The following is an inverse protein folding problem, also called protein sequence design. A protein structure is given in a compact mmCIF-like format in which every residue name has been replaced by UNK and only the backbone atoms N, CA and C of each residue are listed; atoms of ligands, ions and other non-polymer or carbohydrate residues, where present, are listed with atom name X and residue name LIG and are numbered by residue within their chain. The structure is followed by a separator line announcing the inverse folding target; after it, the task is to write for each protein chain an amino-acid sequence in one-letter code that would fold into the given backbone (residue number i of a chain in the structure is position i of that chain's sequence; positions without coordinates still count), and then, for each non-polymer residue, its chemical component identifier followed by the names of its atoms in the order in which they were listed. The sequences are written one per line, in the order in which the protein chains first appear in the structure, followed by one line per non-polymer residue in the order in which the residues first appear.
data_IF_558940598033
#
_entry.id   IF_558940598033
#
_cell.length_a   1.000
_cell.length_b   1.000
_cell.length_c   1.000
_cell.angle_alpha   90.00
_cell.angle_beta   90.00
_cell.angle_gamma   90.00
#
_symmetry.space_group_name_H-M   'P 1'
#
loop_
_entity.id
_entity.type
_entity.pdbx_description
1 polymer ?
#
# COMPACT_ATOMS: atom_id res chain seq x y z
N UNK A 1 -9.57 14.99 -10.71
CA UNK A 1 -7.85 14.70 -11.05
C UNK A 1 -7.44 13.52 -11.85
N UNK A 2 -6.56 13.74 -12.90
CA UNK A 2 -6.33 13.00 -14.05
C UNK A 2 -4.75 11.99 -13.36
N UNK A 3 -4.19 11.54 -14.53
CA UNK A 3 -2.85 10.67 -14.11
C UNK A 3 -1.79 11.83 -14.37
N UNK A 4 -1.80 12.62 -15.92
CA UNK A 4 -0.81 13.66 -15.56
C UNK A 4 -0.50 14.72 -14.26
N UNK A 5 -2.23 15.24 -13.47
CA UNK A 5 -1.73 16.09 -12.43
C UNK A 5 -1.13 15.57 -11.61
N UNK A 6 -2.18 13.62 -11.32
CA UNK A 6 -1.27 13.30 -10.52
C UNK A 6 0.89 12.90 -10.11
N UNK A 7 1.45 12.60 -11.66
CA UNK A 7 2.60 12.50 -11.61
C UNK A 7 3.19 13.84 -11.54
N UNK A 8 3.41 14.58 -12.03
CA UNK A 8 3.46 15.99 -11.73
C UNK A 8 3.53 16.54 -10.29
N UNK A 9 2.39 16.28 -9.63
CA UNK A 9 1.91 16.14 -8.40
C UNK A 9 3.23 15.68 -6.98
N UNK A 10 3.34 14.36 -7.78
CA UNK A 10 4.74 13.42 -6.95
C UNK A 10 6.06 13.69 -6.74
N UNK A 11 5.94 13.97 -8.74
CA UNK A 11 7.61 14.56 -8.89
C UNK A 11 7.74 15.78 -8.30
N UNK A 12 7.03 16.71 -8.32
CA UNK A 12 7.04 18.25 -7.49
C UNK A 12 7.19 17.86 -5.76
N UNK A 13 7.28 16.93 -5.23
CA UNK A 13 6.62 16.64 -4.28
C UNK A 13 8.15 15.11 -3.56
N UNK A 14 9.31 15.23 -4.56
CA UNK A 14 9.86 14.58 -4.44
C UNK A 14 10.37 13.36 -5.08
N UNK A 15 8.95 12.42 -6.32
CA UNK A 15 9.30 11.16 -6.45
C UNK A 15 10.12 11.54 -7.51
N UNK A 16 10.93 10.26 -7.41
CA UNK A 16 12.09 10.75 -8.87
C UNK A 16 12.17 8.84 -9.11
N UNK A 17 12.63 8.50 -10.60
CA UNK A 17 12.84 7.72 -11.33
C UNK A 17 14.05 6.85 -10.50
N UNK A 18 13.49 5.50 -10.56
CA UNK A 18 14.61 4.90 -9.73
C UNK A 18 13.94 4.34 -8.59
N UNK A 19 13.21 5.23 -7.99
CA UNK A 19 12.95 5.44 -6.30
C UNK A 19 12.54 3.74 -5.83
N UNK A 20 12.63 2.89 -4.78
CA UNK A 20 12.11 2.23 -3.95
C UNK A 20 11.25 2.87 -2.85
N UNK A 21 10.03 2.80 -3.17
CA UNK A 21 9.04 3.43 -2.15
C UNK A 21 8.00 2.12 -1.21
N UNK A 22 7.86 2.40 -0.56
CA UNK A 22 6.72 2.24 0.10
C UNK A 22 5.92 3.09 0.16
N UNK A 23 4.19 2.43 -0.05
CA UNK A 23 3.28 3.29 -0.47
C UNK A 23 2.31 2.93 0.45
N UNK A 24 1.57 3.98 0.95
CA UNK A 24 0.51 3.84 1.59
C UNK A 24 -0.79 5.19 0.91
N UNK A 25 -2.13 4.97 1.52
CA UNK A 25 -2.29 5.64 0.48
C UNK A 25 -3.94 5.78 0.57
N UNK A 26 -5.28 6.53 1.19
CA UNK A 26 -6.26 7.02 1.04
C UNK A 26 -7.11 7.86 -0.12
N UNK A 27 -7.70 6.73 -1.63
CA UNK A 27 -8.53 7.32 -2.45
C UNK A 27 -9.66 8.45 -2.09
N UNK A 28 -9.97 7.72 -0.91
CA UNK A 28 -10.80 9.38 -0.53
C UNK A 28 -10.55 10.98 -0.12
N UNK A 29 -9.54 10.68 -0.10
CA UNK A 29 -8.10 11.92 0.56
C UNK A 29 -8.41 12.45 -1.05
N UNK A 30 -8.00 12.15 -2.16
CA UNK A 30 -7.59 12.48 -3.29
C UNK A 30 -8.94 13.17 -3.65
N UNK A 31 -10.41 13.32 -3.00
CA UNK A 31 -11.32 14.22 -3.97
C UNK A 31 -12.02 12.70 -4.81
N UNK A 32 -12.52 13.40 -6.21
CA UNK A 32 -12.61 12.83 -7.28
C UNK A 32 -11.34 12.61 -8.33
N UNK A 33 -10.78 11.15 -8.63
CA UNK A 33 -9.94 10.99 -9.69
C UNK A 33 -10.45 9.95 -10.39
N UNK A 34 -10.34 10.76 -11.84
CA UNK A 34 -10.47 9.65 -12.80
C UNK A 34 -9.87 8.32 -13.22
N UNK A 35 -11.19 7.50 -13.45
CA UNK A 35 -10.22 6.53 -13.32
C UNK A 35 -10.08 5.60 -11.72
N UNK A 36 -10.28 6.33 -10.86
CA UNK A 36 -10.25 5.64 -9.20
C UNK A 36 -8.74 5.39 -9.05
N UNK A 37 -8.46 3.81 -8.38
CA UNK A 37 -7.49 3.74 -7.92
C UNK A 37 -6.27 3.34 -9.22
N UNK A 38 -6.83 2.92 -10.28
CA UNK A 38 -6.16 2.30 -11.19
C UNK A 38 -5.11 3.79 -11.38
N UNK A 39 -6.11 4.60 -11.55
CA UNK A 39 -5.06 5.92 -12.44
C UNK A 39 -3.69 6.73 -10.86
N UNK A 40 -3.72 6.13 -10.20
CA UNK A 40 -3.10 6.43 -8.85
C UNK A 40 -2.11 5.86 -8.83
N UNK A 41 -2.81 4.39 -9.59
CA UNK A 41 -1.26 3.31 -9.33
C UNK A 41 -0.66 3.50 -10.28
N UNK A 42 -1.16 3.67 -11.72
CA UNK A 42 -0.54 3.81 -12.91
C UNK A 42 0.42 5.37 -12.71
N UNK A 43 0.29 6.34 -12.23
CA UNK A 43 0.72 7.69 -11.64
C UNK A 43 2.13 6.92 -10.70
N UNK A 44 1.73 6.92 -9.96
CA UNK A 44 3.15 6.02 -9.24
C UNK A 44 4.20 5.39 -9.92
N UNK A 45 3.83 4.59 -10.76
CA UNK A 45 4.27 3.56 -11.80
C UNK A 45 5.32 4.65 -12.52
N UNK A 46 4.47 5.20 -13.39
CA UNK A 46 4.87 6.44 -14.15
C UNK A 46 5.94 7.15 -13.46
N UNK A 47 5.34 7.27 -12.11
CA UNK A 47 6.85 8.85 -11.47
C UNK A 47 8.22 8.16 -11.19
N UNK A 48 7.94 7.06 -10.75
CA UNK A 48 9.35 5.97 -10.56
C UNK A 48 9.91 5.40 -11.54
N UNK A 49 9.40 4.87 -12.80
CA UNK A 49 9.97 4.50 -14.05
C UNK A 49 9.77 3.16 -13.94
N UNK A 50 10.77 2.59 -15.05
CA UNK A 50 11.17 0.92 -15.42
C UNK A 50 12.16 0.69 -14.18
N UNK A 51 13.44 1.02 -13.70
CA UNK A 51 14.23 1.51 -12.58
C UNK A 51 13.54 1.69 -10.96
N UNK A 52 11.93 1.95 -11.09
CA UNK A 52 11.22 1.86 -9.64
C UNK A 52 11.07 0.95 -10.01
N UNK A 53 10.74 0.74 -8.00
CA UNK A 53 10.00 -0.17 -7.21
C UNK A 53 8.97 -0.04 -6.72
N UNK A 54 7.85 -0.17 -6.15
CA UNK A 54 6.82 -0.11 -5.35
C UNK A 54 6.58 -1.03 -4.63
N UNK A 55 6.10 -0.95 -3.31
CA UNK A 55 6.37 -1.98 -1.86
C UNK A 55 5.04 -1.06 -1.46
N UNK A 56 3.46 -2.43 -1.37
CA UNK A 56 2.24 -1.55 -0.72
C UNK A 56 1.64 -2.90 0.36
N UNK A 57 1.47 -2.57 1.10
CA UNK A 57 0.84 -3.93 2.50
C UNK A 57 -0.20 -4.42 1.86
N UNK A 58 -0.15 -5.58 1.44
CA UNK A 58 -1.16 -6.63 1.18
C UNK A 58 -1.80 -7.43 2.28
N UNK A 59 -1.81 -7.19 3.47
CA UNK A 59 -1.90 -8.03 4.95
C UNK A 59 -3.93 -8.34 4.54
N UNK A 60 -3.74 -9.75 5.34
CA UNK A 60 -5.08 -10.41 4.94
C UNK A 60 -6.21 -9.80 6.04
N UNK A 61 -6.19 -8.51 6.38
CA UNK A 61 -6.89 -8.37 7.84
C UNK A 61 -8.06 -6.80 7.63
N UNK A 62 -8.92 -7.53 8.09
CA UNK A 62 -10.51 -6.47 8.06
C UNK A 62 -10.08 -5.05 8.60
N UNK A 63 -11.12 -4.18 8.19
CA UNK A 63 -11.02 -3.24 9.15
C UNK A 63 -11.54 -3.31 10.17
N UNK A 64 -10.98 -2.78 11.47
CA UNK A 64 -12.15 -2.68 12.86
C UNK A 64 -13.66 -3.29 12.71
N UNK A 65 -13.91 -3.72 13.52
CA UNK A 65 -15.03 -4.56 14.06
C UNK A 65 -15.95 -3.53 14.96
N UNK A 66 -16.92 -3.30 14.89
CA UNK A 66 -17.58 -2.84 15.81
C UNK A 66 -17.54 -3.97 17.35
N UNK A 67 -17.22 -3.21 18.64
CA UNK A 67 -16.75 -3.75 19.63
C UNK A 67 -17.96 -4.01 20.84
N UNK A 68 -18.37 -5.23 20.70
CA UNK A 68 -19.84 -5.40 21.59
C UNK A 68 -19.51 -4.94 23.06
N UNK A 69 -20.68 -5.16 24.05
CA UNK A 69 -20.26 -4.47 25.36
C UNK A 69 -19.33 -5.49 26.13
N UNK A 70 -19.59 -6.68 25.82
CA UNK A 70 -18.80 -7.69 26.15
C UNK A 70 -17.13 -7.72 25.76
N UNK A 71 -17.07 -7.57 24.88
CA UNK A 71 -15.73 -7.23 24.21
C UNK A 71 -14.80 -5.91 25.10
N UNK A 72 -15.97 -4.73 25.10
CA UNK A 72 -15.33 -3.66 25.95
C UNK A 72 -15.11 -4.25 27.60
N UNK A 73 -15.69 -4.98 28.08
CA UNK A 73 -15.51 -5.47 29.50
C UNK A 73 -14.70 -6.21 30.19
N UNK A 74 -13.89 -7.02 28.87
CA UNK A 74 -12.78 -7.40 28.71
C UNK A 74 -11.58 -6.49 28.01
N UNK A 75 -11.70 -5.16 28.25
CA UNK A 75 -10.84 -4.39 27.81
C UNK A 75 -10.46 -4.52 26.45
N UNK A 76 -10.75 -4.80 25.58
CA UNK A 76 -10.80 -5.22 24.27
C UNK A 76 -10.98 -3.98 23.52
N UNK A 77 -9.92 -3.50 23.24
CA UNK A 77 -9.86 -2.08 21.97
C UNK A 77 -9.69 -2.25 20.68
N UNK A 78 -9.69 -3.17 20.32
CA UNK A 78 -9.72 -3.71 19.13
C UNK A 78 -9.82 -5.11 18.12
N UNK A 79 -10.63 -4.90 17.43
CA UNK A 79 -11.34 -6.68 17.05
C UNK A 79 -10.97 -6.52 15.04
N UNK A 80 -10.33 -7.04 14.77
CA UNK A 80 -10.45 -7.68 13.50
C UNK A 80 -10.46 -8.84 13.07
N UNK A 81 -10.59 -9.77 11.74
CA UNK A 81 -10.60 -10.79 10.82
C UNK A 81 -9.66 -10.52 10.08
N UNK A 82 -8.84 -11.96 10.02
CA UNK A 82 -8.18 -12.67 9.34
C UNK A 82 -8.90 -12.75 8.13
N UNK A 83 -8.66 -12.59 7.12
CA UNK A 83 -9.47 -12.58 5.75
C UNK A 83 -8.79 -13.81 4.67
N UNK A 84 -9.53 -14.24 4.14
CA UNK A 84 -9.36 -15.57 3.32
C UNK A 84 -8.14 -15.03 1.93
N UNK A 85 -6.91 -15.69 1.26
CA UNK A 85 -6.80 -15.38 0.51
C UNK A 85 -7.06 -14.28 -0.92
N UNK A 86 -8.16 -15.07 -1.47
CA UNK A 86 -9.08 -14.29 -2.30
C UNK A 86 -9.82 -13.56 -2.14
N UNK A 87 -9.37 -12.63 -0.56
CA UNK A 87 -10.43 -11.28 -0.07
C UNK A 87 -10.58 -10.26 -1.50
N UNK A 88 -11.23 -9.97 -1.31
CA UNK A 88 -11.70 -8.35 -2.36
C UNK A 88 -11.25 -7.59 -1.90
N UNK A 89 -11.66 -7.21 -0.50
CA UNK A 89 -11.26 -5.80 0.16
C UNK A 89 -10.80 -6.27 1.40
N UNK A 90 -9.63 -5.42 2.01
CA UNK A 90 -8.97 -5.30 3.37
C UNK A 90 -8.85 -3.95 3.78
N UNK A 91 -8.37 -4.03 5.03
CA UNK A 91 -8.08 -2.59 5.63
C UNK A 91 -6.83 -2.00 5.01
N UNK A 92 -6.19 -2.47 4.03
CA UNK A 92 -5.23 -1.70 3.37
C UNK A 92 -5.63 -0.83 2.28
N UNK A 93 -7.10 -0.57 1.73
CA UNK A 93 -7.68 0.24 1.01
C UNK A 93 -7.89 0.01 -0.20
N UNK A 94 -8.20 0.62 -1.01
CA UNK A 94 -8.71 0.34 -2.80
C UNK A 94 -7.74 0.25 -3.39
N UNK A 95 -6.59 1.33 -3.29
CA UNK A 95 -5.46 1.18 -4.00
C UNK A 95 -4.91 -0.04 -3.89
N UNK A 96 -4.43 -0.19 -2.72
CA UNK A 96 -3.55 -1.82 -2.43
C UNK A 96 -4.55 -2.70 -2.87
N UNK A 97 -5.67 -2.78 -2.41
CA UNK A 97 -6.56 -4.06 -3.12
C UNK A 97 -6.41 -4.49 -4.72
N UNK A 98 -6.18 -2.91 -4.95
CA UNK A 98 -6.19 -3.01 -6.92
C UNK A 98 -4.82 -3.34 -6.96
N UNK A 99 -3.59 -2.60 -6.30
CA UNK A 99 -2.15 -2.90 -6.93
C UNK A 99 -2.05 -4.49 -6.80
N UNK A 100 -2.39 -5.39 -5.68
CA UNK A 100 -1.80 -6.78 -5.54
C UNK A 100 -2.24 -7.76 -6.68
N UNK A 101 -3.27 -7.34 -7.66
CA UNK A 101 -4.33 -8.19 -8.09
C UNK A 101 -3.82 -7.70 -9.99
N UNK A 102 -3.27 -6.18 -10.05
CA UNK A 102 -2.32 -5.68 -11.23
C UNK A 102 -1.38 -7.35 -11.97
N UNK A 103 -1.49 -6.94 -13.38
CA UNK A 103 -0.50 -7.78 -14.00
C UNK A 103 1.09 -7.11 -13.61
N UNK A 104 1.69 -8.03 -13.69
CA UNK A 104 3.44 -7.56 -12.94
C UNK A 104 3.22 -7.31 -11.48
N UNK A 105 2.46 -7.57 -10.67
CA UNK A 105 2.83 -7.30 -9.11
C UNK A 105 2.80 -8.84 -8.60
N UNK A 106 4.20 -8.60 -7.60
CA UNK A 106 3.99 -10.05 -6.98
C UNK A 106 3.64 -9.58 -5.68
N UNK A 107 3.40 -10.89 -5.14
CA UNK A 107 2.69 -11.17 -3.90
C UNK A 107 2.63 -11.91 -3.07
N UNK A 108 3.32 -11.56 -1.65
CA UNK A 108 4.10 -12.35 -0.93
C UNK A 108 2.27 -13.52 -0.62
N UNK A 109 2.58 -14.24 0.84
CA UNK A 109 1.86 -15.62 0.88
C UNK A 109 1.95 -14.89 2.99
N UNK A 110 0.70 -15.44 3.81
CA UNK A 110 0.65 -15.44 5.05
C UNK A 110 0.01 -14.24 5.46
N UNK A 111 -0.49 -13.77 6.56
CA UNK A 111 -1.01 -12.97 6.93
C UNK A 111 -0.67 -11.52 6.98
N UNK A 112 0.88 -11.52 6.72
CA UNK A 112 1.44 -9.93 7.31
C UNK A 112 1.77 -10.07 5.49
N UNK A 113 1.78 -10.18 4.80
CA UNK A 113 2.23 -10.48 3.60
C UNK A 113 2.13 -8.97 2.59
N UNK A 114 3.41 -8.72 1.99
CA UNK A 114 3.48 -7.64 0.45
C UNK A 114 3.71 -7.55 -0.19
N UNK A 115 3.22 -6.63 -0.98
CA UNK A 115 3.14 -6.82 -2.58
C UNK A 115 4.29 -6.06 -3.40
N UNK A 116 4.59 -6.74 -4.28
CA UNK A 116 5.99 -5.29 -4.85
C UNK A 116 5.42 -5.38 -6.42
N UNK A 117 6.19 -3.85 -6.88
CA UNK A 117 6.32 -3.86 -8.44
C UNK A 117 7.40 -3.61 -8.91
N UNK A 118 8.10 -4.12 -10.10
CA UNK A 118 9.30 -3.46 -10.49
C UNK A 118 10.64 -4.15 -10.23
N UNK A 119 11.78 -3.37 -10.40
CA UNK A 119 12.81 -4.09 -10.45
C UNK A 119 13.12 -5.05 -9.29
N UNK A 120 12.60 -4.43 -8.24
CA UNK A 120 12.98 -5.43 -6.70
C UNK A 120 11.43 -6.15 -6.31
N UNK A 121 10.85 -6.32 -7.74
CA UNK A 121 9.19 -6.50 -6.48
C UNK A 121 9.41 -7.94 -6.04
N UNK A 122 10.53 -9.12 -6.67
CA UNK A 122 10.65 -9.95 -5.79
C UNK A 122 10.90 -10.26 -3.94
N UNK A 123 11.54 -8.97 -3.78
CA UNK A 123 12.28 -8.63 -2.51
C UNK A 123 10.96 -8.53 -1.81
N UNK A 124 9.58 -8.19 -2.41
CA UNK A 124 8.51 -7.87 -1.24
C UNK A 124 7.82 -9.19 -1.11
N UNK A 125 8.35 -10.44 -1.69
CA UNK A 125 7.71 -11.86 -1.62
C UNK A 125 8.55 -12.38 -0.82
N UNK A 126 9.63 -12.25 -0.66
CA UNK A 126 10.52 -12.96 0.27
C UNK A 126 10.88 -12.08 1.42
N UNK A 127 11.11 -11.23 1.70
CA UNK A 127 11.37 -10.44 2.88
C UNK A 127 10.26 -9.47 2.93
N UNK A 128 9.33 -8.93 2.65
CA UNK A 128 8.31 -7.96 3.21
C UNK A 128 9.00 -6.47 2.41
N UNK A 129 9.43 -5.36 3.60
CA UNK A 129 9.87 -4.66 3.84
C UNK A 129 11.77 -4.11 3.95
N UNK A 130 11.51 -5.43 3.95
CA UNK A 130 13.36 -5.51 4.90
C UNK A 130 14.45 -5.15 3.75
N UNK A 131 13.93 -5.32 2.03
CA UNK A 131 15.11 -4.37 1.22
C UNK A 131 14.71 -3.22 0.99
N UNK A 132 13.60 -2.49 0.93
CA UNK A 132 13.10 -1.42 0.95
C UNK A 132 13.64 -0.56 2.29
N UNK A 133 14.10 -1.19 3.75
CA UNK A 133 14.18 -0.32 4.79
C UNK A 133 15.58 -0.58 4.42
N UNK A 134 16.47 -1.10 3.81
CA UNK A 134 18.10 -1.17 4.33
C UNK A 134 18.73 -1.02 2.88
N UNK A 135 17.97 -0.66 2.00
CA UNK A 135 18.64 -0.42 0.84
C UNK A 135 17.54 1.45 0.25
N UNK A 136 17.70 2.27 1.29
CA UNK A 136 17.66 3.56 0.87
C UNK A 136 16.16 3.45 0.47
N UNK A 137 14.68 2.80 0.48
CA UNK A 137 13.56 3.26 0.20
C UNK A 137 12.91 4.25 0.74
N UNK A 138 12.21 4.83 0.63
CA UNK A 138 11.36 5.81 0.88
C UNK A 138 10.09 5.61 1.32
N UNK A 139 9.10 5.96 2.17
CA UNK A 139 7.92 5.99 2.81
C UNK A 139 6.91 7.01 1.37
N UNK A 140 6.32 6.92 0.83
CA UNK A 140 5.12 7.87 0.36
C UNK A 140 3.55 7.45 0.54
N UNK A 141 3.45 8.47 1.78
CA UNK A 141 2.34 8.61 2.55
C UNK A 141 0.78 9.34 1.46
N UNK A 142 0.27 8.81 0.91
CA UNK A 142 -0.84 9.81 0.52
C UNK A 142 -2.30 9.96 0.96
N UNK A 143 -2.48 10.91 1.92
CA UNK A 143 -3.59 11.16 2.61
C UNK A 143 -3.75 10.46 3.96
N UNK A 144 -2.70 9.81 4.23
CA UNK A 144 -2.48 9.48 5.64
C UNK A 144 -2.01 9.75 6.52
N UNK A 145 -1.50 9.53 7.70
CA UNK A 145 -0.29 9.85 9.07
C UNK A 145 0.44 8.67 8.94
N UNK A 146 1.20 9.01 9.84
CA UNK A 146 2.55 8.13 10.24
C UNK A 146 2.34 6.54 10.71
N UNK A 147 1.22 6.87 11.74
CA UNK A 147 0.29 5.57 11.54
C UNK A 147 -0.34 4.56 10.99
N UNK A 148 0.27 4.80 9.66
CA UNK A 148 0.06 3.79 8.42
C UNK A 148 0.93 3.26 8.03
N UNK A 149 1.99 3.79 8.53
CA UNK A 149 3.34 3.80 7.68
C UNK A 149 4.33 1.73 8.17
N UNK A 150 4.13 0.88 7.76
CA UNK A 150 4.29 -0.34 8.33
C UNK A 150 5.83 -0.80 8.20
N UNK A 151 6.62 -0.01 7.63
CA UNK A 151 8.13 -0.20 8.21
C UNK A 151 8.12 0.26 9.29
N UNK A 152 7.47 0.52 9.97
CA UNK A 152 7.96 0.99 11.81
C UNK A 152 7.67 -0.37 12.71
N UNK A 153 7.24 -1.68 12.05
CA UNK A 153 6.93 -2.85 12.45
C UNK A 153 8.31 -3.62 12.61
N UNK A 154 9.12 -2.91 11.74
CA UNK A 154 10.53 -3.66 11.46
C UNK A 154 11.52 -3.29 12.88
#
# INVERSE_FOLDING_TARGET
MDKSFIVNALRKNGVQEGMCLEVHSSLKSFGYVEGGAETVISAIKESVGSEGTIFMPALRLSPALTLTDEDKKLGITCKIKILPDDRKKSAMGIIANTFRLQNGTLTGSGIMQISGWGKHAQEAVTGGLNFAIHNGGKALLLGVDIYKLTAMHY
#
